data_IF_621181155348
#
_entry.id   IF_621181155348
#
_cell.length_a   1.000
_cell.length_b   1.000
_cell.length_c   1.000
_cell.angle_alpha   90.00
_cell.angle_beta   90.00
_cell.angle_gamma   90.00
#
_symmetry.space_group_name_H-M   'P 1'
#
loop_
_entity.id
_entity.type
_entity.pdbx_description
1 polymer ?
#
# COMPACT_ATOMS: atom_id res chain seq x y z
N UNK A 1 11.79 -22.39 -35.95
CA UNK A 1 11.96 -22.38 -35.10
C UNK A 1 13.65 -21.58 -34.48
N UNK A 2 13.29 -20.05 -34.44
CA UNK A 2 14.68 -19.50 -34.10
C UNK A 2 15.42 -20.33 -32.83
N UNK A 3 16.78 -19.99 -32.82
CA UNK A 3 18.22 -20.84 -31.67
C UNK A 3 17.44 -19.94 -30.45
N UNK A 4 17.35 -20.51 -29.21
CA UNK A 4 17.67 -20.18 -28.11
C UNK A 4 18.55 -19.67 -27.49
N UNK A 5 19.66 -18.48 -28.35
CA UNK A 5 20.67 -17.81 -28.40
C UNK A 5 20.08 -17.12 -28.95
N UNK A 6 19.49 -16.99 -30.19
CA UNK A 6 19.17 -15.48 -30.78
C UNK A 6 17.78 -14.62 -29.80
N UNK A 7 17.24 -15.77 -28.85
CA UNK A 7 16.51 -15.05 -28.09
C UNK A 7 16.77 -14.22 -27.30
N UNK A 8 17.65 -14.79 -26.31
CA UNK A 8 18.57 -14.17 -25.45
C UNK A 8 19.17 -12.90 -26.04
N UNK A 9 19.54 -12.62 -27.13
CA UNK A 9 20.15 -11.64 -27.70
C UNK A 9 19.02 -10.62 -27.90
N UNK A 10 18.18 -10.96 -27.90
CA UNK A 10 17.08 -9.35 -28.03
C UNK A 10 16.27 -8.98 -26.35
N UNK A 11 17.24 -9.41 -25.45
CA UNK A 11 16.66 -8.91 -24.03
C UNK A 11 17.75 -7.59 -23.79
N UNK A 12 16.85 -6.46 -23.59
CA UNK A 12 17.67 -5.16 -23.60
C UNK A 12 18.26 -4.39 -22.29
N UNK A 13 18.35 -5.06 -21.70
CA UNK A 13 18.60 -4.62 -20.07
C UNK A 13 19.85 -5.58 -19.37
N UNK A 14 20.96 -4.67 -19.29
CA UNK A 14 22.41 -5.42 -19.31
C UNK A 14 22.68 -4.68 -17.84
N UNK A 15 21.96 -4.00 -17.10
CA UNK A 15 21.96 -3.60 -15.44
C UNK A 15 20.51 -3.38 -15.18
N UNK A 16 20.33 -4.37 -13.86
CA UNK A 16 19.13 -4.70 -13.59
C UNK A 16 17.58 -3.73 -13.36
N UNK A 17 16.62 -3.99 -13.92
CA UNK A 17 15.43 -3.20 -13.55
C UNK A 17 14.49 -3.62 -13.65
N UNK A 18 13.84 -3.70 -12.29
CA UNK A 18 11.97 -3.57 -12.65
C UNK A 18 11.49 -2.18 -12.07
N UNK A 19 11.28 -1.51 -12.97
CA UNK A 19 10.03 -0.04 -12.16
C UNK A 19 9.11 -0.52 -13.19
N UNK A 20 7.74 -0.23 -12.59
CA UNK A 20 6.48 -0.40 -13.58
C UNK A 20 6.50 0.68 -15.18
N UNK A 21 7.49 1.82 -14.64
CA UNK A 21 7.84 2.57 -15.34
C UNK A 21 8.34 2.77 -16.45
N UNK A 22 9.32 1.24 -16.48
CA UNK A 22 10.46 0.25 -17.25
C UNK A 22 9.77 -0.42 -18.10
N UNK A 23 8.95 -1.03 -17.64
CA UNK A 23 8.27 -2.42 -17.86
C UNK A 23 7.18 -1.73 -18.83
N UNK A 24 6.83 -0.87 -19.33
CA UNK A 24 5.79 0.11 -20.17
C UNK A 24 4.68 0.44 -19.34
N UNK A 25 4.26 0.56 -18.22
CA UNK A 25 3.29 0.74 -17.56
C UNK A 25 3.12 2.10 -17.23
N UNK A 26 2.35 2.84 -17.56
CA UNK A 26 2.02 4.35 -17.10
C UNK A 26 2.11 4.57 -15.83
N UNK A 27 2.88 4.79 -14.81
CA UNK A 27 3.00 5.43 -13.80
C UNK A 27 1.75 6.50 -13.16
N UNK A 28 1.17 5.18 -12.37
CA UNK A 28 -0.17 6.26 -11.95
C UNK A 28 0.45 7.82 -11.57
N UNK A 29 1.65 8.21 -11.15
CA UNK A 29 1.78 9.26 -10.63
C UNK A 29 1.83 10.52 -11.85
N UNK A 30 2.33 9.85 -13.10
CA UNK A 30 1.73 10.49 -14.31
C UNK A 30 1.15 11.59 -15.06
N UNK A 31 -0.42 11.02 -14.31
CA UNK A 31 -2.02 11.53 -14.18
C UNK A 31 -2.03 12.73 -12.50
N UNK A 32 -1.50 13.65 -12.73
CA UNK A 32 -1.75 15.22 -12.12
C UNK A 32 -1.91 15.13 -10.48
N UNK A 33 -0.87 14.09 -10.18
CA UNK A 33 -0.97 13.65 -8.71
C UNK A 33 0.44 14.11 -8.10
N UNK A 34 1.06 14.64 -6.77
CA UNK A 34 1.89 15.28 -5.93
C UNK A 34 2.58 13.97 -6.22
N UNK A 35 4.16 13.80 -5.85
CA UNK A 35 5.54 12.87 -6.28
C UNK A 35 5.07 11.52 -4.96
N UNK A 36 5.06 10.80 -5.50
CA UNK A 36 5.15 9.64 -4.29
C UNK A 36 6.17 10.04 -3.00
N UNK A 37 5.54 9.98 -1.95
CA UNK A 37 5.97 10.65 -0.81
C UNK A 37 7.39 10.06 -0.54
N UNK A 38 8.98 10.87 -0.34
CA UNK A 38 9.91 10.31 0.34
C UNK A 38 9.79 10.19 1.81
N UNK A 39 10.36 8.58 1.62
CA UNK A 39 10.17 7.73 2.77
C UNK A 39 11.59 7.46 3.44
N UNK A 40 12.38 8.30 4.54
CA UNK A 40 13.70 8.87 5.01
C UNK A 40 13.87 7.57 5.62
N UNK A 41 13.57 6.68 6.31
CA UNK A 41 13.87 5.50 6.91
C UNK A 41 14.05 4.17 5.81
N UNK A 42 13.58 4.38 4.51
CA UNK A 42 14.22 3.06 3.68
C UNK A 42 15.72 2.48 3.65
N UNK A 43 16.60 3.48 3.81
CA UNK A 43 18.06 3.46 3.71
C UNK A 43 18.23 2.45 5.14
N UNK A 44 17.76 3.33 6.16
CA UNK A 44 17.91 2.98 7.70
C UNK A 44 17.55 1.32 7.36
N UNK A 45 16.10 0.72 7.32
CA UNK A 45 16.07 -0.15 7.01
C UNK A 45 16.72 -1.19 5.62
N UNK A 46 16.96 -0.64 5.29
CA UNK A 46 17.90 -1.71 4.12
C UNK A 46 18.93 -2.08 4.61
N UNK A 47 19.70 -1.57 5.66
CA UNK A 47 20.50 -1.47 6.28
C UNK A 47 20.37 -2.38 7.41
N UNK A 48 19.44 -2.64 8.13
CA UNK A 48 19.00 -3.43 9.07
C UNK A 48 18.48 -5.11 8.65
N UNK A 49 18.52 -4.79 7.06
CA UNK A 49 17.88 -5.98 6.33
C UNK A 49 18.96 -6.77 5.69
N UNK A 50 19.88 -5.60 6.34
CA UNK A 50 21.65 -6.60 5.51
C UNK A 50 21.64 -6.64 3.72
N UNK A 51 20.92 -5.48 2.94
CA UNK A 51 20.49 -5.66 1.83
C UNK A 51 20.85 -4.37 1.25
N UNK A 52 20.38 -4.11 -0.14
CA UNK A 52 20.43 -2.80 -1.00
C UNK A 52 18.84 -2.64 -1.15
N UNK A 53 18.34 -1.28 -1.21
CA UNK A 53 16.91 -0.75 -1.41
C UNK A 53 16.72 -1.18 -2.51
N UNK A 54 17.44 -2.02 -3.57
CA UNK A 54 17.06 -2.75 -4.77
C UNK A 54 18.17 -3.72 -5.10
N UNK A 55 17.88 -4.89 -5.16
CA UNK A 55 18.49 -5.99 -5.39
C UNK A 55 17.90 -7.16 -6.37
N UNK A 56 18.74 -7.85 -6.37
CA UNK A 56 18.40 -8.69 -7.30
C UNK A 56 18.56 -10.60 -6.28
N UNK A 57 17.47 -11.28 -5.92
CA UNK A 57 17.41 -12.16 -5.02
C UNK A 57 18.06 -13.44 -5.88
N UNK A 58 18.43 -14.73 -5.15
CA UNK A 58 19.08 -15.96 -5.63
C UNK A 58 18.27 -16.71 -6.87
N UNK A 59 16.59 -16.33 -6.88
CA UNK A 59 15.85 -16.79 -7.57
C UNK A 59 15.59 -16.08 -8.75
N UNK A 60 16.73 -14.74 -9.19
CA UNK A 60 16.29 -13.69 -10.01
C UNK A 60 15.30 -13.00 -10.38
N UNK A 61 14.65 -12.72 -8.57
CA UNK A 61 13.54 -11.65 -8.59
C UNK A 61 14.27 -10.19 -8.26
N UNK A 62 13.83 -9.94 -8.75
CA UNK A 62 14.19 -8.35 -8.18
C UNK A 62 13.18 -7.68 -7.35
N UNK A 63 13.83 -7.26 -6.77
CA UNK A 63 13.32 -6.90 -5.05
C UNK A 63 13.59 -5.09 -5.16
N UNK A 64 12.45 -4.33 -4.69
CA UNK A 64 12.50 -2.60 -4.03
C UNK A 64 11.82 -2.59 -3.08
N UNK A 65 12.59 -1.85 -2.43
CA UNK A 65 11.73 -1.25 -1.36
C UNK A 65 11.08 0.11 -1.78
N UNK A 66 9.77 -0.14 -1.53
CA UNK A 66 8.96 1.48 -1.92
C UNK A 66 8.42 2.19 -0.71
N UNK A 67 8.60 1.56 0.71
CA UNK A 67 8.74 2.46 1.75
C UNK A 67 8.86 1.67 2.85
N UNK A 68 9.49 2.99 3.92
CA UNK A 68 9.80 1.89 5.38
C UNK A 68 9.60 2.69 6.31
N UNK A 69 9.45 2.23 7.66
CA UNK A 69 9.13 2.75 8.76
C UNK A 69 9.85 2.07 10.12
N UNK A 70 10.04 3.05 11.05
CA UNK A 70 11.24 2.06 12.38
C UNK A 70 9.70 2.85 13.18
N UNK A 71 9.76 1.82 13.91
CA UNK A 71 8.64 1.94 15.10
C UNK A 71 9.72 2.74 16.16
N UNK A 72 8.95 4.00 17.15
CA UNK A 72 9.53 4.87 17.89
C UNK A 72 10.66 4.33 19.18
N UNK A 73 10.82 2.93 18.73
CA UNK A 73 11.67 2.18 20.21
C UNK A 73 12.73 1.83 19.17
N UNK A 74 12.43 2.29 18.36
CA UNK A 74 13.67 1.53 17.48
C UNK A 74 13.84 0.15 17.15
N UNK A 75 13.48 -0.53 17.47
CA UNK A 75 13.27 -2.29 17.68
C UNK A 75 12.31 -2.64 16.24
N UNK A 76 11.31 -2.49 17.08
CA UNK A 76 10.68 -3.00 15.77
C UNK A 76 10.75 -2.06 14.38
N UNK A 77 10.29 -2.72 12.61
CA UNK A 77 10.73 -1.60 11.86
C UNK A 77 9.91 -2.65 10.46
N UNK A 78 9.01 -1.76 9.66
CA UNK A 78 8.13 -2.25 8.79
C UNK A 78 8.78 -2.13 7.26
N UNK A 79 8.22 -2.76 6.19
CA UNK A 79 8.52 -2.03 4.69
C UNK A 79 7.77 -2.46 3.78
N UNK A 80 7.11 -1.46 2.79
CA UNK A 80 6.43 -2.51 1.40
C UNK A 80 7.87 -2.91 0.79
N UNK A 81 7.84 -3.91 -0.05
CA UNK A 81 8.49 -4.51 -1.01
C UNK A 81 7.88 -4.36 -2.43
N UNK A 82 8.36 -4.09 -3.60
CA UNK A 82 8.13 -5.32 -4.91
C UNK A 82 9.00 -6.09 -5.18
N UNK A 83 8.24 -7.42 -5.56
CA UNK A 83 9.08 -8.49 -5.82
C UNK A 83 8.64 -8.77 -7.45
N UNK A 84 9.31 -8.68 -8.37
CA UNK A 84 9.21 -9.49 -9.71
C UNK A 84 10.01 -9.70 -10.40
N UNK A 85 9.93 -10.92 -12.16
CA UNK A 85 10.55 -11.03 -12.28
C UNK A 85 9.73 -11.36 -14.08
N UNK A 86 11.21 -11.31 -14.65
CA UNK A 86 10.20 -11.62 -16.15
C UNK A 86 10.62 -13.26 -16.85
N UNK A 87 9.30 -13.72 -16.58
CA UNK A 87 9.33 -15.02 -17.73
C UNK A 87 8.41 -15.30 -18.70
N UNK A 88 9.68 -15.09 -19.68
CA UNK A 88 9.27 -15.03 -21.02
C UNK A 88 7.94 -13.98 -21.43
N UNK A 89 7.11 -14.43 -21.55
CA UNK A 89 5.68 -13.55 -22.03
C UNK A 89 5.22 -13.05 -20.94
N UNK A 90 5.46 -13.22 -19.51
CA UNK A 90 4.97 -12.69 -18.56
C UNK A 90 5.62 -12.45 -17.32
N UNK A 91 5.18 -11.32 -16.63
CA UNK A 91 6.03 -10.60 -15.33
C UNK A 91 5.09 -11.42 -14.14
N UNK A 92 5.78 -12.19 -13.29
CA UNK A 92 5.79 -12.50 -11.92
C UNK A 92 5.82 -11.33 -11.00
N UNK A 93 5.06 -10.89 -10.60
CA UNK A 93 4.74 -9.31 -10.03
C UNK A 93 3.81 -9.92 -8.51
N UNK A 94 4.39 -9.16 -7.05
CA UNK A 94 3.85 -9.08 -5.78
C UNK A 94 4.27 -7.82 -5.56
N UNK A 95 3.67 -7.28 -4.54
CA UNK A 95 3.99 -6.26 -3.56
C UNK A 95 3.84 -7.11 -2.27
N UNK A 96 4.57 -6.65 -1.29
CA UNK A 96 4.58 -7.12 0.21
C UNK A 96 4.60 -6.13 1.53
N UNK A 97 3.82 -6.17 2.18
CA UNK A 97 4.04 -5.44 3.44
C UNK A 97 4.69 -6.38 4.32
N UNK A 98 5.87 -6.49 4.77
CA UNK A 98 6.81 -6.55 5.92
C UNK A 98 6.78 -5.98 6.99
N UNK A 99 7.08 -6.96 8.00
CA UNK A 99 7.51 -6.08 9.44
C UNK A 99 9.11 -7.35 10.47
N UNK A 100 9.48 -6.84 11.03
CA UNK A 100 10.58 -7.72 11.57
C UNK A 100 10.36 -6.58 12.95
N UNK A 101 10.96 -8.06 13.89
CA UNK A 101 10.85 -7.60 15.72
C UNK A 101 11.93 -8.36 15.96
N UNK A 102 12.63 -7.79 17.06
CA UNK A 102 13.56 -7.57 18.03
C UNK A 102 14.34 -9.50 17.63
N UNK A 103 13.81 -10.16 17.57
CA UNK A 103 14.70 -11.47 17.31
C UNK A 103 14.92 -12.02 15.96
N UNK A 104 14.60 -10.85 14.98
CA UNK A 104 14.58 -11.19 13.58
C UNK A 104 13.92 -11.94 12.94
N UNK A 105 12.59 -12.02 13.96
CA UNK A 105 11.30 -12.78 13.04
C UNK A 105 10.84 -11.76 11.53
N UNK A 106 10.73 -12.04 10.43
CA UNK A 106 10.24 -11.17 9.80
C UNK A 106 8.67 -12.19 9.72
N UNK A 107 7.66 -11.33 9.33
CA UNK A 107 6.72 -11.30 8.83
C UNK A 107 6.19 -10.61 7.21
N UNK A 108 5.88 -10.83 6.97
CA UNK A 108 5.01 -11.08 5.44
C UNK A 108 3.49 -11.14 4.69
N UNK A 109 3.37 -10.44 4.38
CA UNK A 109 1.83 -10.29 3.88
C UNK A 109 1.59 -9.59 2.27
N UNK A 110 1.27 -10.16 1.48
CA UNK A 110 0.84 -9.70 -0.10
C UNK A 110 -0.19 -8.74 0.23
N UNK A 111 0.28 -7.68 -0.37
CA UNK A 111 -0.72 -6.51 -0.49
C UNK A 111 -1.79 -6.62 -1.08
N UNK A 112 -3.07 -6.33 -0.62
CA UNK A 112 -4.49 -6.63 -1.31
C UNK A 112 -4.36 -6.03 -2.63
N UNK A 113 -4.62 -6.34 -3.64
CA UNK A 113 -4.72 -5.82 -5.08
C UNK A 113 -5.80 -6.58 -6.10
N UNK A 114 -6.41 -5.74 -6.89
CA UNK A 114 -7.10 -6.11 -8.06
C UNK A 114 -6.30 -6.80 -8.61
N UNK A 115 -5.04 -6.19 -9.33
CA UNK A 115 -4.23 -6.37 -10.30
C UNK A 115 -3.13 -5.55 -9.94
N UNK A 116 -1.87 -6.74 -9.66
CA UNK A 116 -0.37 -6.67 -9.34
C UNK A 116 0.38 -5.45 -10.52
N UNK A 117 -0.32 -5.78 -11.49
CA UNK A 117 0.20 -5.23 -12.90
C UNK A 117 0.29 -3.41 -12.90
N UNK A 118 -1.10 -3.19 -12.18
CA UNK A 118 -1.00 -1.76 -11.97
C UNK A 118 0.05 -1.27 -10.67
N UNK A 119 0.86 -2.06 -10.26
CA UNK A 119 1.45 -1.10 -9.17
C UNK A 119 0.91 -0.68 -8.00
N UNK A 120 1.80 -0.22 -7.05
CA UNK A 120 1.80 0.16 -5.73
C UNK A 120 1.86 1.34 -5.35
N UNK A 121 1.12 2.70 -5.02
CA UNK A 121 2.07 3.73 -4.98
C UNK A 121 1.20 4.19 -3.98
N UNK A 122 2.48 3.51 -2.44
CA UNK A 122 2.70 4.04 -1.47
C UNK A 122 2.17 5.71 -0.69
N UNK A 123 1.05 5.93 -0.49
CA UNK A 123 0.68 6.98 -0.12
C UNK A 123 1.34 8.01 1.42
N UNK A 124 0.79 6.50 2.29
CA UNK A 124 1.43 7.34 3.63
C UNK A 124 2.03 5.37 4.19
N UNK A 125 2.79 5.85 5.09
CA UNK A 125 3.10 4.53 5.71
C UNK A 125 3.98 4.98 7.14
N UNK A 126 3.54 5.02 8.53
CA UNK A 126 4.11 5.10 9.47
C UNK A 126 3.45 4.31 10.78
N UNK A 127 4.05 4.53 11.86
CA UNK A 127 3.60 3.96 12.55
C UNK A 127 2.92 5.00 14.32
N UNK A 128 1.63 4.75 14.30
CA UNK A 128 1.10 5.34 14.79
C UNK A 128 0.47 4.71 16.71
N UNK A 129 1.15 5.21 17.35
CA UNK A 129 1.71 4.47 18.89
C UNK A 129 1.76 3.05 18.05
N UNK A 130 1.54 2.31 18.51
CA UNK A 130 1.85 0.55 18.31
C UNK A 130 1.18 -0.12 16.99
N UNK A 131 0.71 0.52 16.16
CA UNK A 131 0.12 0.50 14.90
C UNK A 131 0.66 0.98 13.52
N UNK A 132 1.03 0.04 12.96
CA UNK A 132 1.55 0.37 11.61
C UNK A 132 0.59 1.01 10.62
N UNK A 133 0.41 1.66 9.98
CA UNK A 133 -0.90 2.15 8.92
C UNK A 133 0.09 2.56 7.92
N UNK A 134 -0.43 1.62 6.47
CA UNK A 134 0.32 2.01 5.20
C UNK A 134 -1.31 2.34 4.44
N UNK A 135 -1.31 3.54 3.72
CA UNK A 135 -2.13 3.90 2.32
C UNK A 135 -1.63 3.66 1.06
N UNK A 136 -2.22 3.41 0.75
CA UNK A 136 -1.56 2.77 -1.10
C UNK A 136 -2.65 3.21 -2.40
N UNK A 137 -2.49 3.03 -3.38
CA UNK A 137 -3.07 3.44 -4.50
C UNK A 137 -3.19 2.61 -5.60
N UNK A 138 -3.84 1.99 -6.18
CA UNK A 138 -3.34 0.94 -6.87
C UNK A 138 -4.69 1.44 -8.05
N UNK A 139 -4.25 1.84 -9.49
CA UNK A 139 -5.32 2.65 -10.44
C UNK A 139 -6.17 2.93 -9.74
N UNK A 140 -7.56 3.18 -9.47
CA UNK A 140 -8.55 3.74 -9.57
C UNK A 140 -8.51 3.22 -7.57
N UNK A 141 -8.30 2.31 -7.01
CA UNK A 141 -8.67 2.15 -5.93
C UNK A 141 -7.67 2.52 -5.02
N UNK A 142 -7.96 3.05 -3.62
CA UNK A 142 -7.31 3.75 -2.48
C UNK A 142 -7.31 2.49 -1.18
N UNK A 143 -6.49 2.23 -0.40
CA UNK A 143 -6.33 1.22 0.23
C UNK A 143 -5.91 1.46 1.51
N UNK A 144 -6.82 1.28 2.72
CA UNK A 144 -5.95 1.67 3.93
C UNK A 144 -5.24 0.20 4.43
N UNK A 145 -4.50 -0.09 5.30
CA UNK A 145 -4.25 -1.13 5.78
C UNK A 145 -3.72 -0.82 7.35
N UNK A 146 -4.11 -1.58 8.63
CA UNK A 146 -3.75 -1.76 9.81
C UNK A 146 -3.10 -3.08 10.33
N UNK A 147 -1.57 -2.86 10.98
CA UNK A 147 -1.22 -3.90 11.64
C UNK A 147 -0.79 -3.48 13.17
N UNK A 148 -1.16 -4.25 13.97
CA UNK A 148 -0.65 -3.87 15.35
C UNK A 148 0.82 -4.74 15.37
N UNK A 149 1.73 -4.00 16.86
CA UNK A 149 2.52 -4.10 16.91
C UNK A 149 2.87 -5.76 17.57
N UNK A 150 3.53 -6.97 16.72
CA UNK A 150 3.19 -8.06 17.28
C UNK A 150 2.22 -8.95 17.07
N UNK A 151 1.35 -8.48 16.13
CA UNK A 151 0.16 -9.36 15.42
C UNK A 151 1.48 -10.72 15.08
N UNK A 152 0.60 -11.98 15.40
CA UNK A 152 0.78 -12.94 14.28
C UNK A 152 -0.36 -12.75 13.38
N UNK A 153 -0.39 -12.49 12.26
CA UNK A 153 -1.32 -13.13 11.11
C UNK A 153 -1.30 -13.92 10.84
N UNK A 154 -2.36 -15.07 10.91
CA UNK A 154 -2.73 -16.18 10.15
C UNK A 154 -2.03 -16.24 9.14
N UNK A 155 -1.33 -16.97 8.27
CA UNK A 155 -1.12 -17.44 6.75
C UNK A 155 -3.00 -18.16 6.85
N UNK A 156 -3.78 -17.36 6.51
CA UNK A 156 -5.22 -17.83 6.38
C UNK A 156 -4.79 -17.74 4.58
N UNK A 157 -4.36 -18.92 4.13
CA UNK A 157 -4.16 -18.54 2.42
C UNK A 157 -5.26 -18.00 1.99
N UNK A 158 -4.75 -17.39 1.02
CA UNK A 158 -5.87 -16.87 0.03
C UNK A 158 -6.83 -17.58 -0.25
N UNK A 159 -8.04 -17.20 0.14
CA UNK A 159 -9.43 -18.06 -0.19
C UNK A 159 -9.56 -17.09 -1.82
N UNK A 160 -9.80 -18.46 -2.82
CA UNK A 160 -9.44 -18.14 -4.47
C UNK A 160 -11.51 -17.55 -4.43
N UNK A 161 -11.59 -16.72 -3.38
CA UNK A 161 -13.17 -16.55 -3.87
C UNK A 161 -13.67 -15.78 -4.64
N UNK A 162 -14.74 -16.30 -5.71
CA UNK A 162 -15.02 -15.91 -6.64
C UNK A 162 -15.51 -13.98 -6.44
N UNK A 163 -14.69 -13.59 -6.89
CA UNK A 163 -14.78 -12.00 -6.65
C UNK A 163 -15.88 -11.64 -7.55
N UNK A 164 -17.39 -12.06 -7.20
CA UNK A 164 -18.90 -11.53 -8.12
C UNK A 164 -18.74 -10.19 -7.75
N UNK A 165 -18.33 -8.96 -8.89
CA UNK A 165 -18.66 -7.69 -8.45
C UNK A 165 -19.58 -7.04 -8.39
N UNK A 166 -20.17 -7.35 -6.89
CA UNK A 166 -21.31 -6.46 -6.49
C UNK A 166 -20.49 -6.00 -5.54
N UNK A 167 -19.68 -4.44 -5.63
CA UNK A 167 -18.91 -3.41 -5.00
C UNK A 167 -19.45 -3.04 -3.61
N UNK A 168 -19.85 -3.84 -2.53
CA UNK A 168 -20.09 -3.53 -1.17
C UNK A 168 -18.45 -3.35 -0.03
N UNK A 169 -18.01 -2.46 0.12
CA UNK A 169 -16.49 -2.29 0.80
C UNK A 169 -16.95 -3.27 2.10
N UNK A 170 -16.05 -4.01 2.29
CA UNK A 170 -16.32 -4.65 3.27
C UNK A 170 -15.70 -4.44 4.76
N UNK A 171 -16.26 -3.35 5.43
CA UNK A 171 -15.53 -2.61 6.31
C UNK A 171 -15.39 -3.17 7.99
N UNK A 172 -16.00 -4.53 7.74
CA UNK A 172 -15.58 -5.69 9.10
C UNK A 172 -14.30 -5.78 8.78
N UNK A 173 -13.67 -5.47 7.86
CA UNK A 173 -11.98 -6.25 7.47
C UNK A 173 -11.47 -4.99 8.11
N UNK A 174 -11.48 -3.91 8.60
CA UNK A 174 -11.01 -3.15 9.59
C UNK A 174 -10.95 -3.57 11.17
N UNK A 175 -11.84 -4.55 11.45
CA UNK A 175 -11.83 -5.20 13.06
C UNK A 175 -10.85 -6.32 13.10
N UNK A 176 -10.68 -6.54 11.87
CA UNK A 176 -9.21 -7.78 11.96
C UNK A 176 -7.93 -7.00 12.19
N UNK A 177 -6.78 -7.44 12.58
CA UNK A 177 -5.75 -6.48 12.71
C UNK A 177 -4.68 -7.49 11.46
N UNK A 178 -4.36 -6.60 10.73
CA UNK A 178 -3.38 -7.33 8.84
C UNK A 178 -4.53 -7.31 7.71
N UNK A 179 -5.96 -6.46 7.97
CA UNK A 179 -6.87 -6.40 7.10
C UNK A 179 -6.80 -5.28 5.99
N UNK A 180 -7.36 -5.13 5.50
CA UNK A 180 -7.48 -4.04 3.92
C UNK A 180 -8.57 -3.65 3.82
N UNK A 181 -9.23 -2.16 4.34
CA UNK A 181 -10.45 -1.59 3.76
C UNK A 181 -10.03 -0.86 2.27
N UNK A 182 -10.96 -1.06 1.35
CA UNK A 182 -10.87 0.24 0.01
C UNK A 182 -11.49 1.68 0.93
N UNK A 183 -10.43 2.60 0.51
CA UNK A 183 -10.80 3.63 0.63
C UNK A 183 -11.06 4.72 -0.37
N UNK A 184 -11.84 6.03 -0.36
CA UNK A 184 -11.39 7.06 -1.44
C UNK A 184 -10.19 7.74 -1.68
N UNK A 185 -9.97 8.32 -2.74
CA UNK A 185 -8.68 8.58 -3.37
C UNK A 185 -8.81 10.52 -2.31
N UNK A 186 -9.36 10.36 -1.85
CA UNK A 186 -9.98 11.91 -1.44
C UNK A 186 -9.76 11.32 0.50
N UNK A 187 -8.48 11.53 1.27
CA UNK A 187 -8.33 11.16 2.53
C UNK A 187 -7.42 11.91 3.35
N UNK A 188 -7.43 12.12 4.75
CA UNK A 188 -6.79 12.57 5.14
C UNK A 188 -6.27 12.09 6.70
N UNK A 189 -5.42 12.29 7.29
CA UNK A 189 -4.82 12.27 8.52
C UNK A 189 -5.02 13.16 9.51
N UNK A 190 -6.25 13.25 10.25
CA UNK A 190 -6.53 14.15 11.34
C UNK A 190 -6.16 13.29 12.64
N UNK A 191 -5.25 14.20 13.19
CA UNK A 191 -4.58 13.37 15.03
C UNK A 191 -4.48 12.27 14.91
N UNK A 192 -5.43 11.20 15.64
CA UNK A 192 -5.45 9.92 15.77
C UNK A 192 -6.53 9.05 15.01
N UNK A 193 -6.95 9.63 13.75
CA UNK A 193 -7.97 9.08 13.12
C UNK A 193 -7.70 9.49 11.28
N UNK A 194 -7.86 8.58 10.68
CA UNK A 194 -7.95 8.56 9.10
C UNK A 194 -9.13 8.65 8.92
N UNK A 195 -9.42 9.72 7.77
CA UNK A 195 -10.68 10.30 7.33
C UNK A 195 -10.70 9.99 5.99
N UNK A 196 -11.77 9.76 5.38
CA UNK A 196 -12.19 9.98 3.75
C UNK A 196 -13.02 10.15 3.23
N UNK A 197 -13.71 10.44 2.35
CA UNK A 197 -14.50 11.38 1.49
C UNK A 197 -15.12 10.55 0.18
N UNK A 198 -16.35 9.68 0.33
CA UNK A 198 -17.10 9.12 -0.56
C UNK A 198 -17.47 10.00 -2.04
N UNK A 199 -17.75 9.15 -3.10
CA UNK A 199 -17.99 9.70 -4.14
C UNK A 199 -18.99 10.91 -4.11
N UNK A 200 -19.95 10.40 -3.52
CA UNK A 200 -21.30 10.80 -3.17
C UNK A 200 -21.18 12.19 -2.47
N UNK A 201 -20.22 12.55 -1.77
CA UNK A 201 -20.09 13.55 -0.87
C UNK A 201 -21.23 13.78 0.51
N UNK A 202 -22.09 12.55 0.93
CA UNK A 202 -23.18 12.58 1.92
C UNK A 202 -22.33 12.36 2.82
N UNK A 203 -21.63 12.04 3.21
CA UNK A 203 -20.80 11.60 4.72
C UNK A 203 -19.46 11.81 4.31
N UNK A 204 -18.50 11.11 5.58
CA UNK A 204 -17.23 11.23 5.65
C UNK A 204 -16.78 9.68 6.58
N UNK A 205 -16.13 8.82 5.88
CA UNK A 205 -15.61 7.60 6.93
C UNK A 205 -14.32 8.30 7.71
N UNK A 206 -14.53 7.90 9.13
CA UNK A 206 -13.51 8.33 10.31
C UNK A 206 -13.28 6.54 11.03
N UNK A 207 -11.84 6.27 10.79
CA UNK A 207 -11.39 5.23 11.55
C UNK A 207 -10.36 5.53 12.43
N UNK A 208 -10.46 5.18 13.38
CA UNK A 208 -9.28 5.04 14.71
C UNK A 208 -8.22 5.23 14.50
N UNK A 209 -6.88 5.91 14.26
CA UNK A 209 -5.53 4.79 14.20
C UNK A 209 -5.51 4.12 15.74
N UNK A 210 -5.72 4.78 16.80
CA UNK A 210 -5.65 4.36 18.16
C UNK A 210 -6.07 3.38 18.63
N UNK A 211 -7.07 2.85 17.88
CA UNK A 211 -8.22 1.94 18.24
C UNK A 211 -8.69 0.55 17.63
N UNK A 212 -8.55 -0.41 17.80
CA UNK A 212 -9.40 -1.64 16.92
C UNK A 212 -10.94 -1.31 16.87
N UNK A 213 -11.67 -0.35 16.34
CA UNK A 213 -12.85 -0.28 15.79
C UNK A 213 -13.33 -0.17 14.66
N UNK A 214 -14.91 -0.21 14.71
CA UNK A 214 -15.57 -0.27 13.12
C UNK A 214 -15.72 1.24 13.00
N UNK A 215 -15.64 1.28 11.62
CA UNK A 215 -15.18 2.66 10.95
C UNK A 215 -16.42 3.47 11.19
N UNK A 216 -16.84 4.56 11.23
CA UNK A 216 -18.19 5.57 11.56
C UNK A 216 -18.09 5.95 10.26
N UNK A 217 -19.49 5.77 10.14
CA UNK A 217 -20.06 7.15 9.21
C UNK A 217 -20.50 8.46 9.49
N UNK A 218 -20.13 9.23 9.44
CA UNK A 218 -20.28 10.56 9.79
C UNK A 218 -21.15 11.65 8.80
N UNK A 219 -22.31 12.02 8.41
CA UNK A 219 -22.63 12.80 8.24
C UNK A 219 -21.66 13.85 7.71
N UNK A 220 -22.17 14.75 6.98
CA UNK A 220 -20.90 16.06 6.46
C UNK A 220 -21.06 17.13 8.26
N UNK A 221 -22.15 17.23 8.61
CA UNK A 221 -22.79 18.01 9.56
C UNK A 221 -22.25 17.68 10.43
N UNK A 222 -22.19 16.61 11.37
CA UNK A 222 -21.32 15.80 12.06
C UNK A 222 -20.09 15.55 12.28
N UNK A 223 -19.37 15.29 10.75
CA UNK A 223 -17.99 15.64 10.65
C UNK A 223 -17.52 16.73 10.74
N UNK A 224 -18.26 17.88 10.57
CA UNK A 224 -17.54 19.38 10.78
C UNK A 224 -18.04 19.47 12.08
N UNK A 225 -19.22 19.40 12.93
CA UNK A 225 -19.14 19.81 14.44
C UNK A 225 -18.24 19.23 15.36
N UNK A 226 -17.70 18.23 15.26
CA UNK A 226 -16.26 16.77 15.02
C UNK A 226 -15.02 17.69 14.69
N UNK A 227 -15.10 18.22 14.09
CA UNK A 227 -13.45 18.68 13.61
C UNK A 227 -13.14 17.69 12.69
N UNK A 228 -13.65 16.85 11.83
CA UNK A 228 -13.00 15.74 11.51
C UNK A 228 -13.01 15.62 9.65
N UNK A 229 -14.16 16.79 9.02
CA UNK A 229 -13.61 17.36 8.00
C UNK A 229 -11.84 17.45 7.44
N UNK A 230 -12.04 16.35 5.84
CA UNK A 230 -10.05 16.72 5.34
C UNK A 230 -10.41 18.32 4.93
N UNK A 231 -8.78 18.46 5.10
CA UNK A 231 -8.45 20.10 4.31
C UNK A 231 -9.28 20.06 2.92
N UNK A 232 -9.88 20.98 2.88
CA UNK A 232 -10.38 21.10 1.50
C UNK A 232 -11.23 20.66 0.59
N UNK A 233 -12.00 19.83 2.19
CA UNK A 233 -13.38 19.68 1.92
C UNK A 233 -14.28 20.71 1.31
N UNK A 234 -14.44 21.40 1.41
CA UNK A 234 -15.43 22.82 0.75
C UNK A 234 -15.10 22.99 -0.32
N UNK A 235 -13.93 23.40 -1.09
CA UNK A 235 -13.35 23.46 -2.14
C UNK A 235 -13.91 22.24 -2.67
N UNK A 236 -13.32 20.53 -2.62
CA UNK A 236 -14.50 19.83 -3.24
C UNK A 236 -15.28 19.53 -3.41
N UNK A 237 -16.05 19.95 -2.33
CA UNK A 237 -17.99 20.01 -3.03
C UNK A 237 -18.23 20.73 -3.81
N UNK A 238 -17.64 21.94 -3.68
CA UNK A 238 -17.70 23.27 -4.87
C UNK A 238 -17.06 22.60 -6.21
N UNK A 239 -16.09 22.32 -6.26
CA UNK A 239 -15.46 22.15 -7.92
C UNK A 239 -16.59 20.48 -8.23
N UNK A 240 -17.14 19.77 -7.62
CA UNK A 240 -18.20 18.72 -8.13
C UNK A 240 -19.62 19.13 -8.32
N UNK A 241 -20.06 20.38 -8.29
CA UNK A 241 -21.10 21.20 -8.39
C UNK A 241 -21.34 21.60 -10.36
N UNK A 242 -19.88 21.78 -10.35
CA UNK A 242 -19.18 22.18 -11.94
C UNK A 242 -19.82 21.00 -12.79
#
# INVERSE_FOLDING_TARGET
>A
MADDDELKALSHYPAGIPNPATLGFIPISMIGRPLTPAFPELPAVAERLGRAVRETDDDGFERELLAAAIHPDGVYYAWVESRCKVNGTFVDIDFQICTAGPAGEEYRRSIETYNPYFGCDVQHFAWHGDRLIAIYREKHRTYAFRLSLGAELDDDGWDDGDWDEEDDYDLSAWEEDGSFIGITDEWALLADHLVYVPYKLDWVGVLPLGEVARPRELSVEEARAEGLLPPGFDELVESRKQ
#
